data_IF_503284862237
#
_entry.id   IF_503284862237
#
_cell.length_a   1.000
_cell.length_b   1.000
_cell.length_c   1.000
_cell.angle_alpha   90.00
_cell.angle_beta   90.00
_cell.angle_gamma   90.00
#
_symmetry.space_group_name_H-M   'P 1'
#
loop_
_entity.id
_entity.type
_entity.pdbx_description
1 polymer ?
#
# COMPACT_ATOMS: atom_id res chain seq x y z
N UNK A 1 0.05 2.35 17.04
CA UNK A 1 1.37 2.40 17.31
C UNK A 1 1.77 3.67 17.04
N UNK A 2 2.98 4.15 18.04
CA UNK A 2 3.99 5.33 17.57
C UNK A 2 4.92 5.10 17.10
N UNK A 3 5.18 6.08 16.21
CA UNK A 3 6.61 5.99 15.45
C UNK A 3 7.75 6.64 16.15
N UNK A 4 8.69 6.46 16.48
CA UNK A 4 9.72 6.61 17.21
C UNK A 4 9.97 7.67 17.40
N UNK A 5 10.10 8.34 18.28
CA UNK A 5 9.99 9.91 19.15
C UNK A 5 10.48 10.17 20.53
N UNK A 6 10.42 11.80 20.63
CA UNK A 6 10.58 12.22 21.93
C UNK A 6 9.69 12.14 22.51
N UNK A 7 8.59 12.57 21.84
CA UNK A 7 7.01 12.90 22.17
C UNK A 7 6.22 12.12 21.71
N UNK A 8 6.39 10.91 21.96
CA UNK A 8 5.61 9.82 21.93
C UNK A 8 5.51 8.85 23.07
N UNK A 9 3.90 8.14 23.70
CA UNK A 9 3.72 7.55 24.67
C UNK A 9 4.20 5.91 23.99
N UNK A 10 4.95 5.04 24.35
CA UNK A 10 5.11 3.51 24.62
C UNK A 10 4.15 2.54 25.08
N UNK A 11 3.43 1.45 24.36
CA UNK A 11 2.39 0.88 24.85
C UNK A 11 2.60 0.40 25.94
N UNK A 12 2.19 -0.52 27.02
CA UNK A 12 2.58 -0.73 27.94
C UNK A 12 2.54 -1.97 28.11
N UNK A 13 2.60 -2.97 27.14
CA UNK A 13 3.15 -4.64 26.75
C UNK A 13 4.08 -4.76 26.41
N UNK A 14 4.09 -5.64 25.70
CA UNK A 14 5.71 -6.40 25.04
C UNK A 14 6.67 -5.47 23.87
N UNK A 15 5.13 -5.07 23.35
CA UNK A 15 5.91 -4.52 21.98
C UNK A 15 6.72 -3.13 22.64
N UNK A 16 6.45 -2.21 23.52
CA UNK A 16 8.06 -1.60 23.85
C UNK A 16 9.17 -1.77 24.04
N UNK A 17 9.19 -3.12 24.69
CA UNK A 17 10.56 -3.95 24.57
C UNK A 17 11.36 -4.53 23.52
N UNK A 18 10.50 -4.29 22.71
CA UNK A 18 11.11 -4.51 21.17
C UNK A 18 11.08 -3.29 20.41
N UNK A 19 10.88 -2.33 20.60
CA UNK A 19 11.25 -0.86 20.73
C UNK A 19 12.07 -0.42 20.74
N UNK A 20 12.58 -0.84 22.16
CA UNK A 20 13.75 -0.72 22.94
C UNK A 20 15.18 -1.31 22.38
N UNK A 21 15.04 -2.78 22.21
CA UNK A 21 15.75 -3.42 21.32
C UNK A 21 16.26 -3.34 19.91
N UNK A 22 15.18 -3.31 18.89
CA UNK A 22 15.26 -2.25 17.53
C UNK A 22 16.10 -1.20 17.67
N UNK A 23 16.00 -0.08 18.53
CA UNK A 23 16.47 1.09 18.85
C UNK A 23 17.70 1.19 18.90
N UNK A 24 18.20 -0.21 19.99
CA UNK A 24 19.46 -0.56 20.34
C UNK A 24 20.34 -0.59 19.62
N UNK A 25 19.94 -1.87 19.04
CA UNK A 25 20.97 -2.40 17.85
C UNK A 25 21.31 -1.46 17.10
N UNK A 26 20.49 -0.30 16.42
CA UNK A 26 21.25 0.99 16.07
C UNK A 26 21.84 1.91 16.87
N UNK A 27 22.15 1.52 17.95
CA UNK A 27 23.00 2.92 18.81
C UNK A 27 21.66 4.01 19.28
N UNK A 28 20.49 3.75 19.28
CA UNK A 28 19.79 4.62 19.21
C UNK A 28 19.15 4.38 20.72
N UNK A 29 19.08 5.55 21.26
CA UNK A 29 18.40 5.44 23.02
C UNK A 29 16.55 6.01 23.14
N UNK A 30 15.40 4.63 23.11
CA UNK A 30 14.22 5.20 23.38
C UNK A 30 13.42 6.26 24.29
N UNK A 31 15.10 6.34 25.43
CA UNK A 31 14.27 7.37 26.43
C UNK A 31 14.92 8.66 25.59
N UNK A 32 15.82 8.79 24.90
CA UNK A 32 16.08 9.68 24.44
C UNK A 32 16.32 10.10 22.85
N UNK A 33 15.03 10.16 22.09
CA UNK A 33 15.22 10.23 21.00
C UNK A 33 15.84 11.99 20.07
N UNK A 34 16.13 12.64 20.66
CA UNK A 34 16.23 14.00 20.67
C UNK A 34 17.99 13.71 20.05
N UNK A 35 18.54 14.69 18.50
CA UNK A 35 19.30 14.66 18.38
C UNK A 35 20.11 16.13 18.10
N UNK A 36 21.35 15.76 18.31
CA UNK A 36 21.93 17.24 18.42
C UNK A 36 21.98 18.20 17.53
N UNK A 37 21.80 17.82 15.86
CA UNK A 37 21.50 18.31 14.82
C UNK A 37 19.78 18.62 14.92
N UNK A 38 19.13 19.96 15.03
CA UNK A 38 17.56 20.24 15.25
C UNK A 38 17.02 19.33 14.40
N UNK A 39 16.71 19.68 12.57
CA UNK A 39 16.42 19.02 12.39
C UNK A 39 16.31 17.73 12.04
N UNK A 40 16.94 16.74 12.60
CA UNK A 40 17.07 15.74 12.91
C UNK A 40 16.36 14.82 14.21
N UNK A 41 15.86 15.90 15.27
CA UNK A 41 15.15 15.51 15.97
C UNK A 41 14.05 15.52 15.76
N UNK A 42 13.35 14.04 15.94
CA UNK A 42 12.04 13.53 15.66
C UNK A 42 11.57 13.95 17.08
N UNK A 43 9.89 14.06 16.86
CA UNK A 43 9.02 13.74 18.24
C UNK A 43 8.50 12.73 18.07
N UNK A 44 7.92 12.01 16.41
CA UNK A 44 7.39 10.31 16.73
C UNK A 44 6.04 11.16 16.12
N UNK A 45 4.96 10.38 16.11
CA UNK A 45 3.60 10.57 15.54
C UNK A 45 2.72 8.88 15.77
N UNK A 46 1.71 8.55 15.61
CA UNK A 46 0.63 8.00 15.59
C UNK A 46 0.29 7.37 14.50
N UNK A 47 0.39 5.82 14.42
CA UNK A 47 -0.37 5.10 13.12
C UNK A 47 -1.57 4.23 13.46
N UNK A 48 -2.06 4.16 12.78
CA UNK A 48 -3.13 2.70 12.85
C UNK A 48 -2.95 1.85 12.22
N UNK A 49 -2.84 0.84 13.02
CA UNK A 49 -1.93 -0.78 12.64
C UNK A 49 -3.07 -1.14 11.68
N UNK A 50 -4.26 -1.46 11.54
CA UNK A 50 -5.35 -1.75 10.86
C UNK A 50 -5.56 -0.78 10.07
N UNK A 51 -6.24 -0.81 8.88
CA UNK A 51 -7.27 0.39 7.65
C UNK A 51 -8.01 -0.76 7.08
N UNK A 52 -9.39 -0.56 7.63
CA UNK A 52 -10.81 -1.10 6.85
C UNK A 52 -10.83 -0.54 5.83
N UNK A 53 -10.55 -0.72 4.25
CA UNK A 53 -11.08 0.26 3.39
C UNK A 53 -12.17 0.34 3.22
N UNK A 54 -13.35 1.43 2.63
CA UNK A 54 -14.53 2.10 2.51
C UNK A 54 -14.65 1.80 1.13
N UNK A 55 -16.32 1.66 0.87
CA UNK A 55 -16.54 1.69 -0.74
C UNK A 55 -15.82 0.76 -1.17
N UNK A 56 -15.91 -0.37 -1.00
CA UNK A 56 -15.30 -1.63 -1.70
C UNK A 56 -16.71 -2.39 -2.66
N UNK A 57 -16.09 -2.80 -4.00
CA UNK A 57 -16.52 -3.44 -4.86
C UNK A 57 -15.44 -3.74 -5.86
N UNK A 58 -15.88 -5.01 -6.07
CA UNK A 58 -15.46 -5.61 -7.13
C UNK A 58 -15.77 -6.53 -7.97
N UNK A 59 -15.05 -6.90 -8.96
CA UNK A 59 -15.86 -7.75 -10.27
C UNK A 59 -14.24 -8.68 -11.18
N UNK A 60 -14.78 -9.70 -11.47
CA UNK A 60 -13.49 -10.43 -12.19
C UNK A 60 -14.43 -10.24 -14.00
N UNK A 61 -12.95 -9.69 -14.77
CA UNK A 61 -13.38 -9.34 -15.94
C UNK A 61 -12.81 -10.45 -16.62
N UNK A 62 -13.01 -10.88 -17.70
CA UNK A 62 -12.36 -11.68 -18.52
C UNK A 62 -11.79 -10.69 -19.78
N UNK A 63 -10.61 -11.05 -20.40
CA UNK A 63 -10.32 -10.66 -21.10
C UNK A 63 -9.10 -11.40 -22.13
N UNK A 64 -9.09 -10.77 -23.49
CA UNK A 64 -7.93 -11.38 -24.29
C UNK A 64 -6.53 -10.61 -24.59
N UNK A 65 -6.85 -9.09 -24.99
CA UNK A 65 -5.74 -8.08 -25.16
C UNK A 65 -5.48 -7.15 -23.79
N UNK A 66 -4.72 -7.11 -23.00
CA UNK A 66 -3.51 -7.09 -22.09
C UNK A 66 -3.55 -4.87 -22.13
N UNK A 67 -3.99 -4.35 -23.63
CA UNK A 67 -3.83 -3.28 -24.05
C UNK A 67 -5.22 -2.38 -24.02
N UNK A 68 -6.23 -3.34 -23.85
CA UNK A 68 -7.72 -2.85 -23.91
C UNK A 68 -7.87 -2.05 -22.34
N UNK A 69 -8.01 -0.64 -21.73
CA UNK A 69 -8.58 -0.69 -20.63
C UNK A 69 -9.81 -1.26 -20.37
N UNK A 70 -9.31 -1.19 -19.08
CA UNK A 70 -11.31 -2.35 -18.22
C UNK A 70 -12.11 -1.05 -17.71
N UNK A 71 -12.02 0.05 -18.08
CA UNK A 71 -12.79 1.44 -18.01
C UNK A 71 -12.30 2.61 -18.21
N UNK A 72 -13.44 3.69 -18.26
CA UNK A 72 -12.92 4.90 -18.68
C UNK A 72 -12.49 6.04 -17.56
N UNK A 73 -11.05 6.78 -17.83
CA UNK A 73 -11.01 7.95 -17.20
C UNK A 73 -11.81 8.68 -17.93
N UNK A 74 -11.23 9.85 -16.83
CA UNK A 74 -12.32 11.06 -16.84
C UNK A 74 -12.24 11.75 -18.22
N UNK A 75 -11.12 11.50 -18.47
CA UNK A 75 -10.60 12.19 -20.40
C UNK A 75 -11.43 11.22 -21.26
N UNK A 76 -11.28 10.18 -21.37
CA UNK A 76 -12.37 8.96 -21.88
C UNK A 76 -13.58 9.45 -21.96
N UNK A 77 -14.32 9.90 -20.60
CA UNK A 77 -15.49 10.09 -20.82
C UNK A 77 -16.11 11.71 -21.23
N UNK A 78 -15.15 12.40 -21.35
CA UNK A 78 -14.88 14.03 -21.60
C UNK A 78 -15.41 13.92 -23.00
N UNK A 79 -14.00 13.28 -23.83
CA UNK A 79 -14.61 13.00 -25.22
C UNK A 79 -15.57 12.08 -25.73
N UNK A 80 -16.53 11.71 -25.28
CA UNK A 80 -17.51 10.81 -24.95
C UNK A 80 -17.28 9.10 -25.76
N UNK A 81 -16.11 8.76 -25.32
CA UNK A 81 -16.02 7.35 -25.30
C UNK A 81 -16.70 6.68 -25.05
N UNK A 82 -17.51 5.34 -25.75
CA UNK A 82 -18.22 4.75 -24.97
C UNK A 82 -17.39 3.71 -23.89
N UNK A 83 -18.23 3.02 -22.58
CA UNK A 83 -17.73 2.59 -22.12
C UNK A 83 -17.01 0.93 -22.22
N UNK A 84 -16.30 0.82 -21.67
CA UNK A 84 -15.48 -0.72 -22.15
C UNK A 84 -16.88 -2.03 -21.74
N UNK A 85 -16.89 -2.71 -23.25
CA UNK A 85 -18.06 -4.03 -22.67
C UNK A 85 -17.13 -5.37 -22.35
N UNK A 86 -17.44 -6.33 -21.63
CA UNK A 86 -16.71 -7.27 -21.63
C UNK A 86 -17.55 -8.67 -21.77
N UNK A 87 -16.89 -9.40 -22.34
CA UNK A 87 -17.28 -10.88 -22.79
C UNK A 87 -16.99 -11.41 -21.42
N UNK A 88 -18.12 -12.64 -22.07
CA UNK A 88 -18.57 -13.56 -20.19
C UNK A 88 -17.03 -14.32 -20.28
N UNK A 89 -16.25 -14.46 -21.21
CA UNK A 89 -15.33 -15.43 -21.29
C UNK A 89 -14.39 -15.23 -21.94
N UNK A 90 -13.01 -15.43 -21.83
CA UNK A 90 -11.62 -14.51 -22.20
C UNK A 90 -10.33 -15.96 -22.06
N UNK A 91 -9.35 -15.24 -23.00
CA UNK A 91 -8.05 -16.13 -22.02
C UNK A 91 -7.05 -16.01 -21.22
N UNK A 92 -7.85 -14.23 -20.20
CA UNK A 92 -6.87 -13.89 -19.02
C UNK A 92 -8.73 -13.62 -18.18
N UNK A 93 -8.37 -13.43 -17.05
CA UNK A 93 -8.67 -12.91 -15.85
C UNK A 93 -8.06 -11.84 -15.37
N UNK A 94 -9.05 -10.54 -14.90
CA UNK A 94 -8.52 -9.55 -14.30
C UNK A 94 -9.50 -9.40 -13.35
N UNK A 95 -8.88 -9.14 -11.84
CA UNK A 95 -9.83 -8.19 -10.97
C UNK A 95 -9.96 -7.29 -10.68
N UNK A 96 -10.97 -6.29 -11.38
CA UNK A 96 -11.02 -4.78 -11.07
C UNK A 96 -11.51 -4.49 -9.68
N UNK A 97 -11.40 -3.56 -8.81
CA UNK A 97 -11.58 -2.95 -7.46
C UNK A 97 -11.74 -1.78 -7.38
N UNK A 98 -12.34 -1.11 -6.88
CA UNK A 98 -12.85 0.13 -6.26
C UNK A 98 -12.70 0.26 -4.74
N UNK A 99 -11.99 1.02 -4.10
CA UNK A 99 -11.98 1.05 -2.90
C UNK A 99 -11.33 2.74 -2.34
N UNK A 100 -11.80 3.29 -1.04
CA UNK A 100 -11.25 3.98 -0.69
C UNK A 100 -10.69 4.05 0.47
N UNK A 101 -9.69 4.98 0.60
CA UNK A 101 -8.75 5.13 1.83
C UNK A 101 -8.36 6.15 2.57
N UNK A 102 -7.72 6.30 3.70
CA UNK A 102 -7.68 7.62 4.81
C UNK A 102 -6.39 7.97 4.07
N UNK A 103 -5.81 9.27 4.32
CA UNK A 103 -4.47 10.00 4.16
C UNK A 103 -3.29 9.27 4.68
N UNK A 104 -2.58 9.11 4.21
CA UNK A 104 -1.02 8.43 4.54
C UNK A 104 -1.54 6.64 4.30
N UNK A 105 -1.76 6.24 3.58
CA UNK A 105 -2.50 4.60 3.37
C UNK A 105 -2.18 4.54 2.05
N UNK A 106 -1.14 3.35 1.93
CA UNK A 106 -0.51 2.69 0.53
C UNK A 106 -1.76 1.84 0.06
N UNK A 107 -2.21 2.11 -0.96
CA UNK A 107 -2.86 1.19 -1.88
C UNK A 107 -2.29 -0.38 -2.26
N UNK A 108 -0.98 -0.16 -2.30
CA UNK A 108 0.03 -1.68 -2.73
C UNK A 108 -0.30 -2.70 -1.29
N UNK A 109 -0.35 -2.09 -0.26
CA UNK A 109 -0.78 -2.60 0.99
C UNK A 109 -1.91 -3.51 1.03
N UNK A 110 -2.94 -2.56 0.96
CA UNK A 110 -4.49 -3.34 0.64
C UNK A 110 -4.30 -4.52 -0.31
N UNK A 111 -3.17 -4.14 -1.78
CA UNK A 111 -3.80 -5.22 -3.10
C UNK A 111 -2.90 -6.51 -1.98
N UNK A 112 -1.60 -6.16 -1.79
CA UNK A 112 -0.67 -6.99 -0.64
C UNK A 112 -1.66 -8.38 -0.21
N UNK A 113 -2.24 -7.73 0.89
CA UNK A 113 -3.25 -8.34 1.73
C UNK A 113 -4.41 -9.13 0.74
N UNK A 114 -4.43 -8.85 -0.34
CA UNK A 114 -6.27 -9.42 -1.21
C UNK A 114 -4.79 -10.61 -1.97
N UNK A 115 -3.66 -10.18 -2.07
CA UNK A 115 -2.76 -11.26 -3.55
C UNK A 115 -2.21 -12.29 -2.15
N UNK A 116 -1.99 -11.73 -1.00
CA UNK A 116 -1.01 -12.97 -0.20
C UNK A 116 0.27 -12.68 -0.71
N UNK A 117 0.77 -11.69 -1.50
CA UNK A 117 2.24 -12.33 -2.65
C UNK A 117 3.07 -10.97 -1.77
N UNK A 118 3.92 -10.96 -2.22
CA UNK A 118 5.31 -10.12 -2.00
C UNK A 118 5.22 -8.59 -3.35
N UNK A 119 5.28 -7.18 -2.28
CA UNK A 119 5.11 -6.26 -3.65
C UNK A 119 6.33 -5.78 -4.06
N UNK A 120 7.58 -6.51 -3.89
CA UNK A 120 9.06 -5.73 -4.05
C UNK A 120 9.01 -5.84 -5.64
N UNK A 121 9.76 -4.98 -5.62
CA UNK A 121 9.97 -4.49 -7.62
C UNK A 121 10.80 -5.79 -8.15
N UNK A 122 11.78 -6.66 -7.05
CA UNK A 122 11.94 -7.82 -7.58
C UNK A 122 11.18 -9.18 -7.81
N UNK A 123 10.12 -8.97 -7.02
CA UNK A 123 8.88 -10.53 -7.30
C UNK A 123 7.90 -10.11 -8.31
N UNK A 124 7.86 -8.51 -8.33
CA UNK A 124 6.81 -7.91 -9.34
C UNK A 124 7.57 -8.20 -10.85
N UNK A 125 8.58 -7.97 -10.93
CA UNK A 125 9.34 -8.02 -12.77
C UNK A 125 9.56 -9.60 -12.96
N UNK A 126 9.48 -10.45 -12.00
CA UNK A 126 9.91 -11.51 -12.25
C UNK A 126 8.08 -11.94 -12.79
N UNK A 127 7.12 -11.71 -12.27
CA UNK A 127 5.41 -11.54 -12.73
C UNK A 127 5.60 -10.68 -14.17
N UNK A 128 5.86 -10.24 -14.56
CA UNK A 128 6.00 -9.35 -15.80
C UNK A 128 7.14 -9.44 -16.71
N UNK A 129 7.29 -10.45 -17.39
CA UNK A 129 8.70 -10.97 -18.55
C UNK A 129 8.33 -10.80 -19.65
N UNK A 130 6.98 -10.06 -20.32
CA UNK A 130 6.86 -9.64 -21.40
C UNK A 130 7.06 -8.33 -21.32
N UNK A 131 7.63 -7.64 -20.58
CA UNK A 131 7.84 -6.22 -21.09
C UNK A 131 9.60 -6.20 -21.34
N UNK A 132 10.50 -7.08 -21.43
CA UNK A 132 11.52 -7.21 -21.76
C UNK A 132 11.91 -8.00 -23.37
N UNK A 133 10.62 -8.25 -24.01
CA UNK A 133 10.91 -8.81 -25.12
C UNK A 133 10.51 -7.72 -26.07
#
# INVERSE_FOLDING_TARGET
>A
MPLPGFDVIYPKHKISEAYREMLTADNLDIDNMRHKIRDYSLSGAYRKIIIRPQNVSWEVVAYDDPKIPLFNTDVDNLEGKPPPVFASEGKYRALKMDFSLPPSTYATMAIREVLKMDTSIKNQTQLNTTWLR
#
